data_IF_129665078878
#
_entry.id   IF_129665078878
#
_cell.length_a   1.000
_cell.length_b   1.000
_cell.length_c   1.000
_cell.angle_alpha   90.00
_cell.angle_beta   90.00
_cell.angle_gamma   90.00
#
_symmetry.space_group_name_H-M   'P 1'
#
loop_
_entity.id
_entity.type
_entity.pdbx_description
1 polymer ?
#
# COMPACT_ATOMS: atom_id res chain seq x y z
N UNK A 1 -6.02 12.59 -15.60
CA UNK A 1 -4.62 12.08 -15.40
C UNK A 1 -3.78 11.65 -16.01
N UNK A 2 -3.52 11.92 -17.21
CA UNK A 2 -2.94 11.52 -18.20
C UNK A 2 -1.43 11.99 -18.63
N UNK A 3 -1.52 13.83 -18.57
CA UNK A 3 -0.43 14.85 -19.29
C UNK A 3 0.44 14.91 -18.81
N UNK A 4 1.04 14.81 -17.89
CA UNK A 4 2.02 14.95 -16.95
C UNK A 4 3.64 14.19 -17.57
N UNK A 5 3.34 13.13 -18.28
CA UNK A 5 4.75 11.98 -18.24
C UNK A 5 5.28 12.14 -20.32
N UNK A 6 4.70 12.96 -20.78
CA UNK A 6 5.52 12.81 -22.44
C UNK A 6 6.44 14.28 -22.56
N UNK A 7 6.71 14.83 -21.89
CA UNK A 7 7.46 15.41 -21.86
C UNK A 7 9.12 15.70 -20.79
N UNK A 8 9.40 14.64 -20.13
CA UNK A 8 10.33 15.21 -19.16
C UNK A 8 11.81 14.74 -19.56
N UNK A 9 12.76 15.23 -19.98
CA UNK A 9 14.04 14.83 -20.05
C UNK A 9 14.62 14.50 -19.11
N UNK A 10 15.24 13.64 -19.41
CA UNK A 10 16.57 12.91 -17.65
C UNK A 10 17.17 14.92 -17.35
N UNK A 11 17.66 15.42 -18.23
CA UNK A 11 18.45 16.15 -17.53
C UNK A 11 17.76 17.15 -16.75
N UNK A 12 15.99 17.28 -17.49
CA UNK A 12 15.36 18.66 -16.77
C UNK A 12 14.77 18.29 -15.50
N UNK A 13 14.47 17.00 -15.31
CA UNK A 13 14.58 16.29 -14.16
C UNK A 13 15.41 16.54 -12.77
N UNK A 14 16.54 15.89 -13.65
CA UNK A 14 17.47 16.46 -12.67
C UNK A 14 18.20 17.76 -11.91
N UNK A 15 18.08 18.70 -12.92
CA UNK A 15 18.15 19.96 -12.21
C UNK A 15 17.17 20.52 -11.62
N UNK A 16 15.71 20.16 -11.64
CA UNK A 16 14.47 20.85 -11.05
C UNK A 16 14.83 19.92 -9.19
N UNK A 17 15.08 18.55 -9.50
CA UNK A 17 15.82 17.87 -8.33
C UNK A 17 16.74 19.01 -7.24
N UNK A 18 17.53 19.03 -8.37
CA UNK A 18 18.65 19.87 -7.34
C UNK A 18 17.99 21.34 -6.96
N UNK A 19 17.70 21.94 -7.55
CA UNK A 19 16.78 23.25 -7.24
C UNK A 19 15.79 22.97 -5.90
N UNK A 20 14.94 22.42 -6.25
CA UNK A 20 14.35 21.55 -4.75
C UNK A 20 15.19 21.55 -3.58
N UNK A 21 16.37 20.97 -4.03
CA UNK A 21 17.37 20.02 -3.00
C UNK A 21 17.94 21.31 -2.26
N UNK A 22 18.35 22.57 -3.00
CA UNK A 22 18.81 23.34 -2.40
C UNK A 22 17.66 24.19 -1.34
N UNK A 23 16.70 24.06 -1.76
CA UNK A 23 15.69 24.98 -1.06
C UNK A 23 15.33 24.37 0.25
N UNK A 24 15.41 22.88 0.01
CA UNK A 24 15.23 21.79 1.05
C UNK A 24 16.13 21.72 2.40
N UNK A 25 17.29 21.95 1.80
CA UNK A 25 18.80 21.58 2.99
C UNK A 25 18.34 22.94 3.74
N UNK A 26 18.18 23.73 3.37
CA UNK A 26 17.51 25.08 5.14
C UNK A 26 16.65 24.24 5.51
N UNK A 27 15.84 23.37 5.68
CA UNK A 27 14.75 22.53 6.08
C UNK A 27 14.94 21.88 7.10
N UNK A 28 15.14 22.65 8.55
CA UNK A 28 15.43 21.47 9.54
C UNK A 28 15.09 20.05 10.33
N UNK A 29 13.55 20.19 9.58
CA UNK A 29 12.90 19.21 10.10
C UNK A 29 12.74 18.06 9.24
N UNK A 30 12.81 17.06 9.73
CA UNK A 30 12.22 15.71 9.09
C UNK A 30 11.50 15.60 7.81
N UNK A 31 11.70 15.60 6.65
CA UNK A 31 10.52 15.77 5.75
C UNK A 31 10.32 14.10 4.87
N UNK A 32 9.10 13.51 4.57
CA UNK A 32 9.28 12.09 4.21
C UNK A 32 8.24 12.45 2.59
N UNK A 33 8.93 11.95 2.04
CA UNK A 33 8.16 12.28 0.04
C UNK A 33 7.79 10.79 0.15
N UNK A 34 6.33 10.37 -0.18
CA UNK A 34 5.41 9.19 -0.25
C UNK A 34 5.36 9.24 -1.64
N UNK A 35 5.49 8.27 -2.24
CA UNK A 35 5.51 7.94 -3.87
C UNK A 35 4.29 6.77 -3.59
N UNK A 36 3.23 6.81 -3.90
CA UNK A 36 2.18 5.11 -3.90
C UNK A 36 2.09 4.88 -5.31
N UNK A 37 1.92 3.59 -5.74
CA UNK A 37 1.74 3.21 -6.81
C UNK A 37 2.88 3.31 -7.85
N UNK A 38 4.42 3.20 -7.66
CA UNK A 38 5.42 3.75 -8.31
C UNK A 38 5.49 2.30 -9.38
N UNK A 39 5.31 1.35 -9.56
CA UNK A 39 4.97 0.20 -10.04
C UNK A 39 4.22 0.77 -11.14
N UNK A 40 3.64 1.96 -11.67
CA UNK A 40 2.63 2.21 -12.62
C UNK A 40 3.49 3.32 -14.00
N UNK A 41 4.44 3.81 -12.91
CA UNK A 41 5.89 4.31 -13.84
C UNK A 41 6.67 3.31 -13.87
N UNK A 42 6.26 3.74 -15.63
CA UNK A 42 7.36 2.86 -16.27
C UNK A 42 8.02 3.73 -17.65
N UNK A 43 8.37 4.90 -17.66
CA UNK A 43 9.04 5.78 -18.04
C UNK A 43 10.43 5.75 -17.24
N UNK A 44 11.32 5.38 -18.33
CA UNK A 44 12.99 5.42 -17.98
C UNK A 44 13.71 6.38 -17.56
N UNK A 45 13.40 7.48 -18.50
CA UNK A 45 13.36 8.72 -17.70
C UNK A 45 13.21 9.07 -16.40
N UNK A 46 12.58 8.81 -15.77
CA UNK A 46 11.71 9.49 -14.59
C UNK A 46 12.35 8.40 -13.44
N UNK A 47 12.76 6.73 -13.76
CA UNK A 47 13.72 6.09 -12.89
C UNK A 47 14.70 6.47 -13.02
N UNK A 48 15.78 7.04 -13.83
CA UNK A 48 17.24 7.69 -13.91
C UNK A 48 16.85 9.01 -13.37
N UNK A 49 15.93 9.98 -12.49
CA UNK A 49 15.90 11.28 -12.56
C UNK A 49 15.63 10.61 -10.66
N UNK A 50 15.08 9.33 -10.51
CA UNK A 50 14.78 9.16 -9.14
C UNK A 50 16.06 8.72 -8.78
N UNK A 51 17.02 7.83 -9.44
CA UNK A 51 18.11 7.36 -9.16
C UNK A 51 18.97 8.67 -8.55
N UNK A 52 19.00 9.80 -9.36
CA UNK A 52 19.54 10.86 -9.25
C UNK A 52 18.86 11.43 -7.73
N UNK A 53 17.61 11.36 -7.43
CA UNK A 53 17.02 12.00 -6.18
C UNK A 53 18.02 11.12 -4.94
N UNK A 54 17.67 10.03 -5.01
CA UNK A 54 17.78 8.62 -3.74
C UNK A 54 19.39 9.16 -3.91
N UNK A 55 20.44 9.29 -4.36
CA UNK A 55 22.23 9.93 -4.54
C UNK A 55 22.60 11.45 -3.84
N UNK A 56 21.27 12.33 -4.24
CA UNK A 56 21.43 13.74 -3.59
C UNK A 56 20.25 14.11 -2.36
N UNK A 57 19.48 13.50 -2.32
CA UNK A 57 18.75 13.65 -1.37
C UNK A 57 19.26 14.50 0.08
N UNK A 58 18.97 15.57 0.40
CA UNK A 58 19.13 16.13 1.65
C UNK A 58 19.28 15.00 3.18
N UNK A 59 19.52 15.13 3.66
CA UNK A 59 19.98 14.25 5.20
C UNK A 59 18.50 14.00 5.89
N UNK A 60 18.05 15.44 5.71
CA UNK A 60 16.70 15.48 6.24
C UNK A 60 15.48 14.76 5.97
N UNK A 61 15.63 14.42 4.72
CA UNK A 61 14.41 14.05 3.54
C UNK A 61 14.90 12.53 3.40
N UNK A 62 13.26 11.84 3.21
CA UNK A 62 13.08 10.21 3.61
C UNK A 62 12.42 10.01 2.27
N UNK A 63 12.51 9.38 1.71
CA UNK A 63 11.94 8.56 0.26
C UNK A 63 11.22 7.43 0.70
N UNK A 64 9.89 7.68 0.48
CA UNK A 64 8.65 6.17 0.83
C UNK A 64 8.62 5.82 -0.22
N UNK A 65 8.70 4.63 -1.03
CA UNK A 65 8.27 4.13 -1.82
C UNK A 65 7.19 2.66 -2.07
N UNK A 66 5.67 3.28 -2.07
CA UNK A 66 5.02 1.79 -2.13
C UNK A 66 4.88 1.43 -4.06
N UNK A 67 4.71 0.21 -3.76
CA UNK A 67 4.92 -0.21 -5.00
C UNK A 67 4.33 -2.05 -5.19
N UNK A 68 3.94 -2.28 -5.93
CA UNK A 68 3.05 -3.97 -6.25
C UNK A 68 4.93 -4.82 -6.42
N UNK A 69 5.70 -4.00 -7.32
CA UNK A 69 6.62 -4.79 -7.70
C UNK A 69 8.01 -4.05 -7.26
N UNK A 70 9.43 -4.53 -7.33
CA UNK A 70 10.52 -4.18 -7.21
C UNK A 70 10.76 -2.97 -7.48
N UNK A 71 10.86 -1.85 -7.78
CA UNK A 71 11.28 -0.82 -8.30
C UNK A 71 12.44 -0.72 -8.53
N UNK A 72 12.69 -0.28 -10.03
CA UNK A 72 13.80 0.22 -10.71
C UNK A 72 14.67 0.91 -10.37
N UNK A 73 15.09 1.21 -9.06
CA UNK A 73 16.23 2.53 -8.24
C UNK A 73 17.28 1.61 -8.22
N UNK A 74 18.23 1.00 -8.36
CA UNK A 74 18.98 0.33 -8.35
C UNK A 74 19.42 0.16 -6.78
N UNK A 75 18.17 -0.35 -6.25
CA UNK A 75 18.14 -0.29 -4.60
C UNK A 75 19.39 -1.67 -3.54
N UNK A 76 19.94 -2.45 -4.74
CA UNK A 76 21.15 -2.99 -4.05
C UNK A 76 22.35 -2.16 -4.10
N UNK A 77 22.30 -0.79 -4.01
CA UNK A 77 23.69 -0.25 -3.80
C UNK A 77 23.61 0.45 -1.82
N UNK A 78 21.42 0.82 -2.03
CA UNK A 78 21.29 1.31 -0.74
C UNK A 78 21.27 0.25 0.10
N UNK A 79 21.05 -1.31 -0.19
CA UNK A 79 21.15 -2.00 0.58
C UNK A 79 22.18 -2.68 1.19
N UNK A 80 23.29 -2.36 0.42
CA UNK A 80 25.07 -3.02 0.75
C UNK A 80 25.10 -1.44 1.84
N UNK A 81 24.96 -0.05 1.79
CA UNK A 81 25.31 0.92 2.82
C UNK A 81 24.06 0.91 3.77
N UNK A 82 23.74 0.07 4.13
CA UNK A 82 22.41 0.16 5.50
C UNK A 82 21.68 1.58 4.72
N UNK A 83 20.97 1.79 3.99
CA UNK A 83 20.42 3.05 3.35
C UNK A 83 18.85 2.73 3.10
N UNK A 84 18.86 1.73 3.66
CA UNK A 84 17.44 0.90 3.25
C UNK A 84 16.78 -0.11 3.93
N UNK A 85 15.46 0.57 3.84
CA UNK A 85 14.12 -0.62 5.04
C UNK A 85 13.24 -1.06 3.99
N UNK A 86 13.22 -2.19 3.83
CA UNK A 86 12.33 -3.17 3.07
C UNK A 86 11.14 -3.85 4.18
N UNK A 87 9.79 -3.07 3.84
CA UNK A 87 8.73 -3.57 4.41
C UNK A 87 8.17 -4.63 3.42
N UNK A 88 8.33 -6.28 3.77
CA UNK A 88 7.63 -6.85 2.25
C UNK A 88 6.23 -7.20 3.44
N UNK A 89 4.90 -7.81 1.90
CA UNK A 89 3.49 -7.89 2.65
C UNK A 89 3.48 -8.84 3.90
N UNK A 90 4.66 -10.19 3.98
CA UNK A 90 4.71 -10.51 4.96
C UNK A 90 4.69 -9.81 6.47
N UNK A 91 5.40 -8.86 6.47
CA UNK A 91 5.71 -7.76 7.74
C UNK A 91 4.36 -7.11 7.75
N UNK A 92 3.51 -6.65 7.01
CA UNK A 92 2.55 -5.65 6.83
C UNK A 92 1.13 -6.76 7.31
N UNK A 93 1.14 -7.82 7.09
CA UNK A 93 0.28 -9.17 7.66
C UNK A 93 0.08 -9.07 8.64
N UNK A 94 -1.06 -9.24 9.07
CA UNK A 94 -1.75 -9.13 10.84
C UNK A 94 -1.15 -10.39 11.29
N UNK A 95 -0.63 -11.00 12.39
CA UNK A 95 -0.60 -11.53 12.89
C UNK A 95 -1.84 -12.10 13.90
N UNK A 96 -1.91 -13.72 14.24
CA UNK A 96 -3.40 -13.92 14.76
C UNK A 96 -3.51 -13.12 15.87
N UNK A 97 -2.99 -12.12 17.12
CA UNK A 97 -3.09 -11.08 18.02
C UNK A 97 -3.41 -9.67 17.22
N UNK A 98 -2.99 -9.03 16.05
CA UNK A 98 -3.42 -8.15 15.48
C UNK A 98 -4.42 -8.41 14.89
N UNK A 99 -4.98 -9.73 14.18
CA UNK A 99 -6.34 -9.73 13.83
C UNK A 99 -7.42 -10.31 14.79
N UNK A 100 -6.81 -10.26 16.19
CA UNK A 100 -8.11 -10.92 17.25
C UNK A 100 -8.67 -9.49 17.75
N UNK A 101 -7.17 -8.61 18.03
CA UNK A 101 -7.57 -7.29 18.34
C UNK A 101 -8.53 -6.08 17.13
N UNK A 102 -8.02 -6.85 15.58
CA UNK A 102 -8.94 -5.66 15.23
C UNK A 102 -10.26 -6.31 14.95
N UNK A 103 -10.71 -7.67 15.14
CA UNK A 103 -11.80 -8.08 15.40
C UNK A 103 -12.85 -7.49 16.49
N UNK A 104 -12.19 -7.79 17.67
CA UNK A 104 -12.47 -7.36 19.04
C UNK A 104 -12.86 -5.48 18.85
N UNK A 105 -12.25 -4.76 17.97
CA UNK A 105 -12.77 -3.51 18.00
C UNK A 105 -13.58 -3.38 16.87
N UNK A 106 -13.88 -3.73 15.68
CA UNK A 106 -14.78 -3.89 14.89
C UNK A 106 -16.28 -4.44 14.83
N UNK A 107 -16.34 -5.53 15.95
CA UNK A 107 -17.40 -6.48 16.20
C UNK A 107 -17.79 -5.90 17.21
N UNK A 108 -19.48 -6.33 16.99
CA UNK A 108 -20.51 -6.17 18.54
C UNK A 108 -20.16 -6.73 19.56
N UNK A 109 -20.50 -8.33 18.80
CA UNK A 109 -19.78 -9.56 19.52
C UNK A 109 -18.90 -10.33 19.49
N UNK A 110 -17.85 -10.86 20.64
CA UNK A 110 -16.66 -11.00 20.04
C UNK A 110 -16.18 -12.36 19.81
N UNK A 111 -15.22 -12.23 18.70
CA UNK A 111 -15.13 -13.43 18.05
C UNK A 111 -14.05 -14.67 18.99
N UNK A 112 -14.52 -15.73 19.01
CA UNK A 112 -12.81 -16.55 19.90
C UNK A 112 -12.01 -16.71 19.37
N UNK A 113 -11.13 -16.91 19.83
CA UNK A 113 -9.46 -16.60 19.40
C UNK A 113 -9.31 -17.79 18.71
N UNK A 114 -9.92 -18.73 18.72
CA UNK A 114 -9.25 -19.91 17.83
C UNK A 114 -9.89 -19.59 16.28
N UNK A 115 -11.28 -18.93 16.43
CA UNK A 115 -11.70 -18.46 15.44
C UNK A 115 -11.33 -17.25 14.75
N UNK A 116 -10.86 -16.29 15.27
CA UNK A 116 -10.28 -15.31 14.39
C UNK A 116 -8.69 -15.44 14.17
N UNK A 117 -8.03 -16.71 14.54
CA UNK A 117 -6.93 -16.82 14.14
C UNK A 117 -6.85 -17.79 12.87
N UNK A 118 -8.03 -18.63 12.82
CA UNK A 118 -8.44 -19.51 11.50
C UNK A 118 -8.86 -18.41 10.46
N UNK A 119 -9.26 -17.56 10.79
CA UNK A 119 -10.30 -16.43 9.82
C UNK A 119 -9.01 -15.72 9.50
N UNK A 120 -7.86 -15.34 10.19
CA UNK A 120 -6.17 -14.65 10.01
C UNK A 120 -5.50 -15.95 8.87
N UNK A 121 -5.46 -17.01 9.22
CA UNK A 121 -4.64 -17.89 8.08
C UNK A 121 -5.66 -17.93 6.99
N UNK A 122 -6.85 -18.47 7.02
CA UNK A 122 -7.34 -17.93 5.61
C UNK A 122 -7.47 -17.11 5.03
N UNK A 123 -7.06 -15.64 5.07
CA UNK A 123 -6.46 -14.46 5.16
C UNK A 123 -5.16 -14.29 4.61
N UNK A 124 -4.74 -15.15 4.78
CA UNK A 124 -3.15 -15.10 4.92
C UNK A 124 -2.70 -14.19 5.70
N UNK A 125 -3.08 -13.24 6.98
CA UNK A 125 -3.19 -11.72 7.66
C UNK A 125 -3.42 -10.64 6.74
N UNK A 126 -4.17 -10.88 5.89
CA UNK A 126 -4.35 -9.41 4.45
C UNK A 126 -5.37 -8.73 5.41
N UNK A 127 -5.24 -8.04 5.94
CA UNK A 127 -6.04 -6.71 6.63
C UNK A 127 -7.40 -6.05 5.80
N UNK A 128 -7.19 -6.10 4.83
CA UNK A 128 -8.40 -5.71 3.74
C UNK A 128 -9.15 -6.78 3.70
N UNK A 129 -8.64 -8.22 3.39
CA UNK A 129 -9.98 -9.16 3.61
C UNK A 129 -10.36 -9.09 5.26
N UNK A 130 -9.75 -9.07 6.08
CA UNK A 130 -9.93 -9.03 7.40
C UNK A 130 -10.98 -8.15 7.67
N UNK A 131 -10.78 -7.11 7.45
CA UNK A 131 -12.00 -6.13 7.32
C UNK A 131 -13.09 -6.15 6.29
N UNK A 132 -13.22 -6.77 5.29
CA UNK A 132 -14.00 -6.93 4.42
C UNK A 132 -14.93 -8.55 5.23
N UNK A 133 -14.34 -9.18 5.69
CA UNK A 133 -15.30 -10.30 6.44
C UNK A 133 -15.87 -9.62 8.02
N UNK A 134 -15.15 -8.96 8.32
CA UNK A 134 -15.76 -7.48 9.67
C UNK A 134 -17.26 -7.05 8.81
N UNK A 135 -16.71 -6.42 7.93
CA UNK A 135 -18.03 -5.52 6.71
C UNK A 135 -19.10 -6.72 7.01
N UNK A 136 -18.91 -7.85 6.36
CA UNK A 136 -20.20 -8.84 5.80
C UNK A 136 -20.90 -8.59 6.65
N UNK A 137 -20.29 -9.13 8.47
CA UNK A 137 -20.77 -9.95 9.92
C UNK A 137 -21.21 -9.01 10.04
N UNK A 138 -21.26 -7.87 10.29
CA UNK A 138 -22.00 -7.04 10.36
C UNK A 138 -23.34 -6.20 9.60
N UNK A 139 -23.11 -6.19 8.40
CA UNK A 139 -24.58 -6.33 7.44
C UNK A 139 -25.08 -7.41 7.35
N UNK A 140 -24.75 -8.67 7.35
CA UNK A 140 -25.71 -9.95 7.17
C UNK A 140 -26.53 -10.75 8.45
N UNK A 141 -26.06 -9.88 9.66
CA UNK A 141 -26.45 -10.78 10.87
C UNK A 141 -25.71 -12.19 10.86
N UNK A 142 -24.92 -12.23 10.03
CA UNK A 142 -24.16 -13.78 9.23
C UNK A 142 -23.07 -14.00 9.77
N UNK A 143 -22.42 -15.05 10.29
CA UNK A 143 -21.27 -15.81 10.90
C UNK A 143 -20.25 -15.14 10.04
N UNK A 144 -18.84 -14.51 11.01
CA UNK A 144 -17.40 -14.48 10.32
C UNK A 144 -17.09 -15.17 9.32
N UNK A 145 -17.17 -16.35 9.70
CA UNK A 145 -17.18 -18.41 9.38
C UNK A 145 -17.64 -17.77 7.86
N UNK A 146 -18.52 -18.04 7.79
CA UNK A 146 -19.87 -17.92 6.58
C UNK A 146 -18.67 -17.00 5.45
N UNK A 147 -18.26 -15.76 5.89
CA UNK A 147 -18.17 -14.27 5.07
C UNK A 147 -16.71 -15.02 4.75
N UNK A 148 -16.03 -14.95 5.63
CA UNK A 148 -14.51 -15.61 5.15
C UNK A 148 -14.57 -17.07 4.54
N UNK A 149 -14.85 -17.86 4.33
CA UNK A 149 -15.08 -18.59 3.24
C UNK A 149 -15.68 -18.57 1.57
N UNK A 150 -15.99 -17.35 1.78
CA UNK A 150 -16.63 -16.65 0.20
C UNK A 150 -15.28 -16.10 -0.10
N UNK A 151 -14.32 -15.34 0.74
CA UNK A 151 -13.58 -14.83 0.61
C UNK A 151 -12.03 -15.48 0.44
N UNK A 152 -11.90 -16.37 1.45
CA UNK A 152 -10.45 -17.30 1.07
C UNK A 152 -10.58 -18.49 -0.06
N UNK A 153 -11.53 -18.60 -0.85
CA UNK A 153 -11.65 -19.13 -1.87
C UNK A 153 -10.68 -17.94 -3.09
N UNK A 154 -10.80 -17.02 -2.99
CA UNK A 154 -9.93 -15.79 -3.75
C UNK A 154 -9.01 -15.32 -3.32
N UNK A 155 -7.98 -15.59 -4.10
CA UNK A 155 -6.86 -15.69 -4.15
C UNK A 155 -6.52 -14.12 -3.71
N UNK A 156 -5.32 -13.82 -3.05
CA UNK A 156 -5.33 -12.42 -2.93
C UNK A 156 -5.21 -11.22 -3.90
N UNK A 157 -4.39 -11.72 -5.49
CA UNK A 157 -4.60 -11.23 -6.30
C UNK A 157 -5.81 -11.03 -7.16
N UNK A 158 -6.78 -11.93 -7.06
CA UNK A 158 -7.62 -12.03 -7.55
C UNK A 158 -9.01 -11.40 -6.39
N UNK A 159 -8.83 -11.38 -5.82
CA UNK A 159 -9.73 -10.27 -4.88
C UNK A 159 -9.81 -8.71 -4.80
N UNK A 160 -9.15 -8.49 -5.18
CA UNK A 160 -8.69 -6.87 -5.97
C UNK A 160 -9.89 -7.04 -7.23
N UNK A 161 -10.15 -7.98 -8.02
CA UNK A 161 -11.39 -7.88 -8.93
C UNK A 161 -12.33 -7.84 -8.23
N UNK A 162 -12.95 -9.12 -7.14
CA UNK A 162 -14.07 -9.18 -7.04
C UNK A 162 -14.17 -7.78 -5.31
N UNK A 163 -13.46 -7.02 -4.90
CA UNK A 163 -13.50 -6.14 -4.41
C UNK A 163 -14.49 -4.69 -5.69
N UNK A 164 -14.21 -4.70 -6.89
CA UNK A 164 -14.82 -4.47 -7.61
C UNK A 164 -16.27 -4.61 -7.96
N UNK A 165 -16.60 -6.16 -7.89
CA UNK A 165 -17.75 -6.42 -7.79
C UNK A 165 -18.64 -7.06 -6.48
N UNK A 166 -18.54 -6.95 -5.37
CA UNK A 166 -19.16 -6.76 -4.51
C UNK A 166 -19.14 -4.97 -3.30
N UNK A 167 -18.37 -4.71 -3.67
CA UNK A 167 -18.19 -3.08 -2.69
C UNK A 167 -18.93 -2.34 -3.79
N UNK A 168 -18.89 -2.44 -4.99
CA UNK A 168 -19.89 -1.44 -6.05
C UNK A 168 -21.03 -1.56 -5.56
N UNK A 169 -21.78 -2.97 -5.48
CA UNK A 169 -22.85 -3.81 -5.62
C UNK A 169 -23.53 -2.85 -4.73
N UNK A 170 -22.83 -2.85 -3.40
CA UNK A 170 -23.36 -1.94 -2.03
C UNK A 170 -23.26 -0.84 -1.77
N UNK A 171 -22.57 0.24 -2.48
CA UNK A 171 -22.35 1.52 -2.77
C UNK A 171 -23.61 2.09 -3.50
N UNK A 172 -24.74 2.41 -2.73
CA UNK A 172 -25.43 3.86 -3.00
C UNK A 172 -25.09 4.18 -4.55
N UNK A 173 -25.77 4.02 -5.76
CA UNK A 173 -25.31 4.90 -6.67
C UNK A 173 -25.29 5.90 -6.68
N UNK A 174 -25.20 7.27 -5.45
CA UNK A 174 -24.90 8.73 -5.23
C UNK A 174 -23.51 8.63 -4.98
N UNK A 175 -22.63 7.38 -4.76
CA UNK A 175 -20.97 7.86 -4.32
C UNK A 175 -20.42 6.98 -4.99
N UNK A 176 -20.98 6.28 -6.04
CA UNK A 176 -19.98 5.47 -7.51
C UNK A 176 -19.65 7.20 -8.61
N UNK A 177 -20.29 7.79 -8.00
CA UNK A 177 -19.76 9.52 -9.29
C UNK A 177 -19.14 10.43 -8.16
N UNK A 178 -17.87 10.10 -8.11
CA UNK A 178 -16.77 10.92 -7.94
C UNK A 178 -15.87 11.38 -9.33
N UNK A 179 -16.13 12.21 -10.01
CA UNK A 179 -15.82 12.71 -11.22
C UNK A 179 -14.20 13.24 -10.44
#
# INVERSE_FOLDING_TARGET
MKRWCKNASTPVLSSLFAQLFIELADWQRPLYLVIDDYHLINNPVIHDAMRFFLRHQPENMTLVVLSRNLPQLGIANLRVRDQLLEIGSQQLAFTHQEAKQFFDCRLTSPIEADDSSRLCDDVAGWATALQLIALSARQNNSSAQHSARRLAGINASHLSDYLVDEVLDNVDAARATFC
#
